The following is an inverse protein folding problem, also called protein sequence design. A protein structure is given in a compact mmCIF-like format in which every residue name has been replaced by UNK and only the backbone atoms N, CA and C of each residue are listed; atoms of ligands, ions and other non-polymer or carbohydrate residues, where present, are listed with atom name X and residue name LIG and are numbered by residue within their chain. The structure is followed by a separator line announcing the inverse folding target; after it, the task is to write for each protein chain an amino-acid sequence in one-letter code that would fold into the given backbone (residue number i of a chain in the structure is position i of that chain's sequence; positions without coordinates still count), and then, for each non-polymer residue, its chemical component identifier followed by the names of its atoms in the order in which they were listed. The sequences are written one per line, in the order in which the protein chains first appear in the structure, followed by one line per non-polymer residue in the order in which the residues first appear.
data_IF_130391409841
#
_entry.id   IF_130391409841
#
_cell.length_a   1.000
_cell.length_b   1.000
_cell.length_c   1.000
_cell.angle_alpha   90.00
_cell.angle_beta   90.00
_cell.angle_gamma   90.00
#
_symmetry.space_group_name_H-M   'P 1'
#
loop_
_entity.id
_entity.type
_entity.pdbx_description
1 polymer ?
#
# COMPACT_ATOMS: atom_id res chain seq x y z
N UNK A 1 5.08 -3.14 29.68
CA UNK A 1 4.21 -2.30 29.06
C UNK A 1 4.30 -2.92 27.33
N UNK A 2 3.14 -3.62 26.74
CA UNK A 2 3.26 -3.85 25.45
C UNK A 2 2.30 -3.20 25.03
N UNK A 3 3.02 -2.35 24.12
CA UNK A 3 2.28 -1.05 23.34
C UNK A 3 2.27 -1.92 22.02
N UNK A 4 0.97 -2.81 22.18
CA UNK A 4 0.48 -3.29 20.90
C UNK A 4 0.58 -2.14 19.45
N UNK A 5 1.78 -1.78 19.69
CA UNK A 5 1.64 -1.08 17.97
C UNK A 5 1.26 -1.57 17.06
N UNK A 6 -0.57 -1.22 16.67
CA UNK A 6 -1.41 -1.56 15.69
C UNK A 6 -0.17 -0.95 14.30
N UNK A 7 -0.20 -2.20 13.29
CA UNK A 7 0.69 -1.89 12.50
C UNK A 7 0.18 -0.44 11.58
N UNK A 8 1.27 0.18 10.95
CA UNK A 8 0.71 1.45 10.64
C UNK A 8 -0.16 1.06 9.65
N UNK A 9 -1.31 1.68 9.16
CA UNK A 9 -1.91 1.74 8.09
C UNK A 9 -1.16 1.93 6.68
N UNK A 10 -1.80 1.01 5.78
CA UNK A 10 -0.99 2.13 4.18
C UNK A 10 -1.41 3.09 3.94
N UNK A 11 -2.54 4.06 4.45
CA UNK A 11 -2.95 5.35 4.37
C UNK A 11 -2.34 6.28 5.33
N UNK A 12 -1.46 5.49 6.75
CA UNK A 12 -1.03 6.52 7.02
C UNK A 12 0.60 6.73 6.67
N UNK A 13 0.75 5.71 6.55
CA UNK A 13 2.20 5.37 5.95
C UNK A 13 2.50 6.50 4.74
N UNK A 14 1.42 6.42 3.80
CA UNK A 14 1.28 7.44 2.19
C UNK A 14 0.94 8.97 2.70
N UNK A 15 0.31 9.03 3.98
CA UNK A 15 0.33 10.48 4.63
C UNK A 15 1.87 11.26 5.26
N UNK A 16 2.48 10.12 5.37
CA UNK A 16 3.81 10.47 5.68
C UNK A 16 4.76 10.71 4.48
N UNK A 17 4.61 9.94 3.62
CA UNK A 17 5.33 10.25 2.23
C UNK A 17 5.10 11.76 2.06
N UNK A 18 3.59 11.42 1.97
CA UNK A 18 3.59 13.28 1.26
C UNK A 18 3.53 14.20 2.01
N UNK A 19 3.73 14.34 3.22
CA UNK A 19 4.42 15.16 4.29
C UNK A 19 5.97 15.40 4.21
N UNK A 20 6.86 14.40 3.79
CA UNK A 20 8.11 14.50 3.72
C UNK A 20 8.34 15.13 2.02
N UNK A 21 7.43 15.05 1.28
CA UNK A 21 7.77 15.74 0.10
C UNK A 21 7.20 17.34 -0.23
N UNK A 22 6.28 17.95 1.03
CA UNK A 22 5.59 18.56 1.31
C UNK A 22 6.87 19.62 1.76
N UNK A 23 8.00 18.78 3.02
CA UNK A 23 8.76 19.63 3.64
C UNK A 23 10.15 19.73 2.67
N UNK A 24 10.15 19.04 2.22
CA UNK A 24 11.21 18.75 1.14
C UNK A 24 11.24 20.00 -0.52
N UNK A 25 10.00 20.64 -0.18
CA UNK A 25 9.82 21.18 -1.53
C UNK A 25 9.81 21.06 -2.73
N UNK A 26 9.48 19.58 -2.58
CA UNK A 26 9.76 19.02 -4.33
C UNK A 26 10.86 18.30 -4.47
N UNK A 27 12.29 19.06 -3.68
CA UNK A 27 13.47 18.35 -3.51
C UNK A 27 14.21 17.26 -2.74
N UNK A 28 14.26 16.09 -2.29
CA UNK A 28 14.45 15.36 -1.43
C UNK A 28 16.01 15.51 -1.38
N UNK A 29 16.22 15.19 -0.33
CA UNK A 29 17.68 15.38 -0.12
C UNK A 29 18.16 14.16 0.20
N UNK A 30 19.60 13.56 0.31
CA UNK A 30 19.80 11.66 0.27
C UNK A 30 19.17 11.52 1.63
N UNK A 31 19.10 11.99 3.03
CA UNK A 31 18.39 11.48 4.30
C UNK A 31 16.96 11.70 3.85
N UNK A 32 16.05 12.47 3.10
CA UNK A 32 15.12 12.24 2.77
C UNK A 32 14.93 11.05 2.13
N UNK A 33 15.22 10.95 0.45
CA UNK A 33 15.61 9.63 0.67
C UNK A 33 15.75 8.47 1.01
N UNK A 34 16.80 8.12 1.92
CA UNK A 34 16.84 7.04 2.74
C UNK A 34 14.90 7.39 3.12
N UNK A 35 14.36 8.39 3.88
CA UNK A 35 13.42 8.27 4.66
C UNK A 35 12.30 7.33 4.08
N UNK A 36 12.08 8.14 2.57
CA UNK A 36 11.09 7.89 1.80
C UNK A 36 11.24 6.12 1.27
N UNK A 37 12.31 5.29 1.34
CA UNK A 37 12.85 4.36 0.37
C UNK A 37 12.00 3.48 2.06
N UNK A 38 12.41 4.01 3.64
CA UNK A 38 11.90 3.03 4.90
C UNK A 38 10.67 3.03 4.39
N UNK A 39 9.39 4.30 3.81
CA UNK A 39 8.32 4.55 4.05
C UNK A 39 7.50 3.21 2.66
N UNK A 40 8.18 3.54 2.03
CA UNK A 40 7.95 2.73 0.61
C UNK A 40 7.61 1.10 0.88
N UNK A 41 9.08 0.64 1.86
CA UNK A 41 9.01 -0.52 2.01
C UNK A 41 7.97 -0.66 3.30
N UNK A 42 7.52 -0.31 4.17
CA UNK A 42 6.57 -0.11 5.11
C UNK A 42 5.03 -0.19 4.67
N UNK A 43 4.89 0.98 3.55
CA UNK A 43 3.53 0.99 2.56
C UNK A 43 3.27 -0.03 2.16
N UNK A 44 4.21 -1.06 0.86
CA UNK A 44 3.88 -2.27 0.43
C UNK A 44 4.34 -3.53 1.67
N UNK A 45 4.17 -3.68 2.87
CA UNK A 45 4.73 -4.28 3.97
C UNK A 45 2.72 -4.30 4.16
N UNK A 46 2.28 -2.95 4.94
CA UNK A 46 0.93 -2.78 4.78
C UNK A 46 -0.40 -3.18 3.86
N UNK A 47 0.28 -2.38 2.87
CA UNK A 47 -0.55 -3.07 1.26
C UNK A 47 -1.05 -4.29 1.08
N UNK A 48 0.48 -5.05 1.39
CA UNK A 48 0.26 -6.91 1.31
C UNK A 48 -0.73 -7.31 2.38
N UNK A 49 -0.79 -6.84 3.51
CA UNK A 49 -1.84 -7.21 4.86
C UNK A 49 -3.01 -7.25 4.03
N UNK A 50 -3.68 -5.61 3.46
CA UNK A 50 -4.74 -5.74 3.37
C UNK A 50 -5.43 -6.27 2.18
N UNK A 51 -4.89 -7.04 0.52
CA UNK A 51 -5.00 -7.61 -0.46
C UNK A 51 -5.47 -8.91 0.02
N UNK A 52 -6.42 -9.32 0.41
CA UNK A 52 -6.68 -10.58 0.64
C UNK A 52 -7.16 -10.60 -0.64
N UNK A 53 -6.72 -12.24 -1.49
CA UNK A 53 -6.56 -12.68 -2.62
C UNK A 53 -7.57 -11.92 -3.50
N UNK A 54 -7.26 -11.96 -5.02
CA UNK A 54 -8.17 -11.42 -6.49
C UNK A 54 -9.31 -12.44 -6.32
N UNK A 55 -10.13 -11.80 -6.31
CA UNK A 55 -11.54 -12.59 -5.99
C UNK A 55 -11.61 -13.39 -8.02
N UNK A 56 -11.09 -15.03 -7.61
CA UNK A 56 -11.30 -16.28 -8.39
C UNK A 56 -11.95 -15.37 -9.92
N UNK A 57 -11.16 -14.67 -10.79
CA UNK A 57 -11.82 -14.81 -12.23
C UNK A 57 -12.07 -16.21 -12.83
N UNK A 58 -12.58 -16.93 -12.09
CA UNK A 58 -13.10 -17.93 -13.30
C UNK A 58 -14.72 -18.03 -13.02
N UNK A 59 -15.47 -17.32 -12.10
CA UNK A 59 -17.14 -16.61 -12.57
C UNK A 59 -17.33 -16.55 -13.98
N UNK A 60 -16.78 -15.89 -14.60
CA UNK A 60 -17.29 -15.44 -16.16
C UNK A 60 -16.77 -16.20 -16.84
N UNK A 61 -16.73 -17.43 -16.89
CA UNK A 61 -16.83 -18.42 -17.92
C UNK A 61 -18.27 -19.02 -17.56
N UNK A 62 -18.97 -18.94 -17.01
CA UNK A 62 -20.53 -19.99 -17.20
C UNK A 62 -21.51 -18.85 -17.97
N UNK A 63 -21.31 -18.73 -18.99
CA UNK A 63 -22.29 -18.51 -19.87
C UNK A 63 -22.79 -19.55 -20.74
N UNK A 64 -24.34 -19.93 -19.87
CA UNK A 64 -24.62 -21.04 -20.46
C UNK A 64 -25.00 -20.82 -22.07
N UNK A 65 -24.60 -22.14 -22.52
CA UNK A 65 -24.70 -22.24 -23.77
C UNK A 65 -26.13 -21.78 -24.38
N UNK A 66 -27.19 -21.02 -24.63
CA UNK A 66 -27.97 -21.33 -25.36
C UNK A 66 -28.03 -21.21 -26.82
N UNK A 67 -28.43 -22.85 -26.99
CA UNK A 67 -28.81 -23.33 -28.22
C UNK A 67 -30.70 -22.94 -28.10
N UNK A 68 -31.22 -22.58 -29.41
CA UNK A 68 -30.92 -23.53 -30.39
C UNK A 68 -30.44 -23.05 -31.58
#
# INVERSE_FOLDING_TARGET
MSSSVSARSAAEVNAEIRDLWQRSHGCLTPQDEAAYQRLLVEWAAATGKGAAAPPDRRTAANRPAAGP
#
